data_IF_834149486141
#
_entry.id   IF_834149486141
#
_cell.length_a   1.000
_cell.length_b   1.000
_cell.length_c   1.000
_cell.angle_alpha   90.00
_cell.angle_beta   90.00
_cell.angle_gamma   90.00
#
_symmetry.space_group_name_H-M   'P 1'
#
loop_
_entity.id
_entity.type
_entity.pdbx_description
1 polymer ?
#
# COMPACT_ATOMS: atom_id res chain seq x y z
N UNK A 1 -38.31 -95.97 33.15
CA UNK A 1 -39.30 -96.61 34.36
C UNK A 1 -39.11 -96.20 35.48
N UNK A 2 -39.68 -95.32 36.71
CA UNK A 2 -39.98 -95.44 38.51
C UNK A 2 -38.65 -95.50 39.22
N UNK A 3 -38.03 -94.22 40.06
CA UNK A 3 -37.99 -93.98 41.32
C UNK A 3 -37.67 -95.38 42.43
N UNK A 4 -36.89 -94.84 43.20
CA UNK A 4 -36.69 -94.96 44.71
C UNK A 4 -35.56 -94.15 44.99
N UNK A 5 -35.83 -93.10 45.91
CA UNK A 5 -35.28 -92.66 47.22
C UNK A 5 -34.69 -94.04 47.96
N UNK A 6 -33.96 -93.43 48.73
CA UNK A 6 -33.96 -92.57 50.48
C UNK A 6 -32.28 -93.49 51.27
N UNK A 7 -31.66 -93.47 51.63
CA UNK A 7 -32.34 -92.06 52.78
C UNK A 7 -30.76 -92.10 53.46
N UNK A 8 -30.55 -91.05 54.31
CA UNK A 8 -29.40 -90.62 55.40
C UNK A 8 -28.02 -90.82 55.97
N UNK A 9 -27.72 -90.54 56.45
CA UNK A 9 -27.15 -89.61 57.81
C UNK A 9 -25.62 -89.00 57.62
N UNK A 10 -25.20 -87.94 57.82
CA UNK A 10 -24.92 -86.68 59.36
C UNK A 10 -23.34 -86.93 59.71
N UNK A 11 -22.07 -86.73 59.27
CA UNK A 11 -21.61 -85.85 60.55
C UNK A 11 -20.32 -85.14 60.09
N UNK A 12 -20.35 -83.45 60.03
CA UNK A 12 -19.23 -82.81 59.94
C UNK A 12 -17.61 -82.98 60.11
N UNK A 13 -16.59 -82.65 60.06
CA UNK A 13 -15.35 -82.97 60.43
C UNK A 13 -14.87 -81.29 60.02
N UNK A 14 -14.31 -80.60 60.97
CA UNK A 14 -13.99 -79.29 62.02
C UNK A 14 -12.91 -78.91 60.25
N UNK A 15 -12.53 -77.77 60.38
CA UNK A 15 -11.70 -76.96 59.21
C UNK A 15 -10.51 -76.54 60.39
N UNK A 16 -9.09 -77.21 59.60
CA UNK A 16 -8.09 -76.13 59.77
C UNK A 16 -8.10 -75.19 59.36
N UNK A 17 -7.28 -73.98 59.43
CA UNK A 17 -6.88 -72.81 58.90
C UNK A 17 -5.17 -73.26 59.07
N UNK A 18 -5.13 -73.03 56.86
CA UNK A 18 -3.75 -73.02 56.92
C UNK A 18 -3.80 -72.83 55.12
N UNK A 19 -4.30 -71.89 54.63
CA UNK A 19 -3.57 -71.31 53.56
C UNK A 19 -2.97 -69.69 53.06
N UNK A 20 -1.87 -69.80 52.82
CA UNK A 20 -1.50 -68.45 52.76
C UNK A 20 -1.89 -68.31 51.23
N UNK A 21 -2.35 -66.47 50.54
CA UNK A 21 -2.44 -66.55 49.66
C UNK A 21 -1.11 -66.06 48.55
N UNK A 22 -1.53 -67.09 47.71
CA UNK A 22 0.19 -66.59 46.25
C UNK A 22 0.02 -64.75 46.35
N UNK A 23 1.38 -64.95 45.95
CA UNK A 23 1.92 -63.73 45.84
C UNK A 23 1.20 -62.98 44.64
N UNK A 24 0.65 -61.53 44.24
CA UNK A 24 0.24 -60.86 43.02
C UNK A 24 1.28 -61.83 41.46
N UNK A 25 1.00 -62.29 40.41
CA UNK A 25 1.56 -62.40 39.50
C UNK A 25 1.58 -61.13 38.57
N UNK A 26 2.72 -60.81 38.10
CA UNK A 26 2.53 -59.61 37.29
C UNK A 26 2.13 -59.24 36.31
N UNK A 27 1.13 -59.06 36.06
CA UNK A 27 0.30 -58.83 34.53
C UNK A 27 1.06 -58.23 33.72
N UNK A 28 1.41 -58.83 32.27
CA UNK A 28 2.46 -58.11 31.05
C UNK A 28 1.63 -56.69 30.72
N UNK A 29 2.57 -55.61 31.38
CA UNK A 29 1.63 -54.18 30.87
C UNK A 29 1.67 -54.16 29.05
N UNK A 30 0.48 -54.39 28.20
CA UNK A 30 0.69 -54.12 27.21
C UNK A 30 1.23 -52.62 27.08
N UNK A 31 2.15 -52.65 25.87
CA UNK A 31 2.51 -51.07 25.05
C UNK A 31 1.08 -50.51 25.13
N UNK A 32 1.47 -49.19 25.54
CA UNK A 32 0.37 -47.97 25.26
C UNK A 32 0.11 -48.06 23.87
N UNK A 33 -1.29 -47.92 23.62
CA UNK A 33 -1.67 -48.00 22.04
C UNK A 33 -1.25 -46.53 22.14
N UNK A 34 -0.93 -46.31 20.47
CA UNK A 34 -0.01 -45.18 20.25
C UNK A 34 -1.38 -44.09 20.82
N UNK A 35 -1.13 -43.10 21.00
CA UNK A 35 -2.62 -42.16 21.48
C UNK A 35 -2.79 -41.71 20.50
N UNK A 36 -4.16 -41.31 19.72
CA UNK A 36 -4.89 -40.65 18.84
C UNK A 36 -3.82 -39.45 18.75
N UNK A 37 -2.95 -39.38 18.00
CA UNK A 37 -2.33 -38.32 17.33
C UNK A 37 -2.86 -36.89 17.83
N UNK A 38 -1.85 -35.80 18.23
CA UNK A 38 -2.57 -35.10 19.25
C UNK A 38 -2.92 -34.10 18.65
N UNK A 39 -4.29 -33.44 18.66
CA UNK A 39 -5.05 -32.76 18.67
C UNK A 39 -4.33 -31.18 18.61
N UNK A 40 -4.51 -30.51 17.95
CA UNK A 40 -3.11 -28.96 18.13
C UNK A 40 -4.59 -27.92 17.49
N UNK A 41 -4.03 -26.89 18.27
CA UNK A 41 -4.32 -25.32 17.74
C UNK A 41 -3.41 -24.61 17.09
N UNK A 42 -3.53 -23.94 15.71
CA UNK A 42 -2.39 -22.93 15.69
C UNK A 42 -2.78 -21.62 15.90
N UNK A 43 -2.05 -21.09 16.13
CA UNK A 43 -1.76 -19.80 17.01
C UNK A 43 -0.79 -18.30 16.39
N UNK A 44 -1.58 -17.82 15.55
CA UNK A 44 -0.74 -16.65 14.58
C UNK A 44 -0.39 -15.27 16.15
N UNK A 45 0.42 -14.26 15.33
CA UNK A 45 0.08 -13.18 16.60
C UNK A 45 -1.60 -12.68 17.07
N UNK A 46 -1.24 -12.01 17.62
CA UNK A 46 -2.48 -11.32 18.51
C UNK A 46 -2.83 -9.65 17.82
N UNK A 47 -1.54 -9.40 17.34
CA UNK A 47 -1.83 -7.74 16.35
C UNK A 47 -1.24 -7.94 14.91
N UNK A 48 -1.54 -7.07 14.19
CA UNK A 48 -0.96 -6.76 12.69
C UNK A 48 0.70 -7.02 12.85
N UNK A 49 0.85 -7.89 12.13
CA UNK A 49 2.53 -7.71 11.95
C UNK A 49 2.98 -6.77 11.44
N UNK A 50 3.67 -5.34 11.68
CA UNK A 50 4.38 -4.33 10.84
C UNK A 50 5.40 -4.57 10.38
N UNK A 51 5.73 -3.87 8.94
CA UNK A 51 7.05 -4.05 8.47
C UNK A 51 7.31 -2.88 7.32
N UNK A 52 8.40 -2.48 7.37
CA UNK A 52 8.87 -1.42 6.60
C UNK A 52 9.15 -1.49 4.82
N UNK A 53 8.66 -0.80 3.85
CA UNK A 53 8.72 -0.98 2.54
C UNK A 53 10.52 -1.17 2.43
N UNK A 54 10.76 -2.51 1.49
CA UNK A 54 12.15 -2.53 1.40
C UNK A 54 12.59 -3.73 2.54
N UNK A 55 12.54 -3.61 3.68
CA UNK A 55 12.90 -4.11 4.52
C UNK A 55 12.53 -5.27 4.89
N UNK A 56 12.36 -6.29 6.14
CA UNK A 56 11.76 -7.84 6.18
C UNK A 56 10.81 -7.53 7.03
N UNK A 57 9.96 -8.67 6.89
CA UNK A 57 8.88 -8.92 8.05
C UNK A 57 8.84 -10.78 8.55
N UNK A 58 8.36 -10.61 9.81
CA UNK A 58 8.78 -11.96 10.31
C UNK A 58 7.54 -12.36 10.82
N UNK A 59 6.62 -13.49 10.54
CA UNK A 59 5.27 -13.89 10.10
C UNK A 59 5.57 -15.21 11.38
N UNK A 60 4.97 -15.18 12.57
CA UNK A 60 5.44 -15.84 13.99
C UNK A 60 4.06 -16.67 13.53
N UNK A 61 4.28 -18.35 14.15
CA UNK A 61 3.38 -19.14 13.99
C UNK A 61 3.71 -20.07 14.88
N UNK A 62 2.93 -20.64 15.95
CA UNK A 62 3.04 -21.54 16.92
C UNK A 62 2.10 -22.97 17.51
N UNK A 63 1.89 -24.08 17.74
CA UNK A 63 1.61 -25.12 18.03
C UNK A 63 0.81 -25.08 19.58
N UNK A 64 -0.43 -25.39 19.78
CA UNK A 64 -0.82 -25.35 20.94
C UNK A 64 -1.87 -26.23 21.19
N UNK A 65 -1.41 -27.54 22.29
CA UNK A 65 0.08 -27.69 23.24
C UNK A 65 1.03 -27.53 22.15
N UNK A 66 2.20 -27.21 22.79
CA UNK A 66 3.72 -27.30 22.58
C UNK A 66 4.11 -28.84 21.99
N UNK A 67 4.58 -28.93 20.94
CA UNK A 67 4.99 -30.46 20.60
C UNK A 67 5.95 -30.11 18.67
N UNK A 68 6.38 -30.98 18.11
CA UNK A 68 8.07 -30.94 17.63
C UNK A 68 6.70 -30.87 16.18
N UNK A 69 7.36 -30.10 15.11
CA UNK A 69 6.21 -29.76 13.74
C UNK A 69 7.45 -30.06 12.39
N UNK A 70 8.76 -30.66 12.86
CA UNK A 70 9.61 -31.23 11.92
C UNK A 70 9.40 -31.82 10.94
N UNK A 71 8.58 -32.80 11.42
CA UNK A 71 7.71 -34.09 10.48
C UNK A 71 6.34 -33.53 9.82
N UNK A 72 6.25 -32.07 9.96
CA UNK A 72 4.54 -31.94 9.76
C UNK A 72 5.09 -30.89 8.32
N UNK A 73 4.30 -30.41 7.72
CA UNK A 73 3.91 -29.56 6.40
C UNK A 73 3.76 -28.84 7.37
N UNK A 74 4.48 -27.58 6.90
CA UNK A 74 4.07 -26.40 7.92
C UNK A 74 3.86 -25.09 6.08
N UNK A 75 3.59 -23.66 6.22
CA UNK A 75 3.17 -22.94 5.20
C UNK A 75 2.40 -21.93 5.47
N UNK A 76 2.81 -20.83 5.00
CA UNK A 76 2.05 -19.87 4.54
C UNK A 76 1.45 -19.57 3.20
N UNK A 77 0.15 -19.10 3.18
CA UNK A 77 -0.59 -18.71 1.84
C UNK A 77 -1.28 -17.36 1.92
N UNK A 78 -0.89 -16.77 1.04
CA UNK A 78 -1.96 -15.68 1.00
C UNK A 78 -3.61 -16.18 1.21
N UNK A 79 -4.13 -15.10 2.33
CA UNK A 79 -5.67 -15.88 2.40
C UNK A 79 -6.89 -15.19 1.43
N UNK A 80 -6.56 -14.62 0.60
CA UNK A 80 -7.58 -14.80 -0.41
C UNK A 80 -7.85 -15.36 -1.59
N UNK A 81 -6.82 -16.03 -1.78
CA UNK A 81 -6.55 -16.78 -2.92
C UNK A 81 -5.97 -18.27 -2.77
N UNK A 82 -5.58 -18.40 -1.82
CA UNK A 82 -4.88 -19.23 -0.83
C UNK A 82 -3.39 -20.12 -1.96
N UNK A 83 -2.60 -18.78 -2.30
CA UNK A 83 -1.60 -18.81 -3.06
C UNK A 83 -0.45 -19.33 -1.98
N UNK A 84 0.29 -19.83 -2.15
CA UNK A 84 1.47 -20.32 -1.35
C UNK A 84 2.70 -19.14 -1.42
N UNK A 85 3.06 -18.62 -0.36
CA UNK A 85 3.60 -18.15 -0.05
C UNK A 85 5.66 -18.40 0.30
N UNK A 86 5.34 -19.64 1.08
CA UNK A 86 6.71 -20.60 1.19
C UNK A 86 5.93 -21.89 2.32
N UNK A 87 6.18 -22.78 1.73
CA UNK A 87 6.21 -24.22 1.94
C UNK A 87 7.11 -25.33 2.64
N UNK A 88 7.68 -25.80 3.85
CA UNK A 88 8.46 -26.54 4.43
C UNK A 88 7.26 -27.72 4.67
N UNK A 89 8.12 -29.01 3.72
CA UNK A 89 8.05 -30.15 4.16
C UNK A 89 8.85 -31.32 3.95
N UNK A 90 9.14 -32.25 4.38
CA UNK A 90 9.86 -33.48 4.56
C UNK A 90 11.66 -33.17 4.69
N UNK A 91 11.89 -32.06 5.72
CA UNK A 91 12.38 -31.25 6.35
C UNK A 91 13.70 -30.54 5.33
N UNK A 92 12.45 -30.07 4.28
CA UNK A 92 13.51 -28.80 3.62
C UNK A 92 12.00 -27.80 3.07
N UNK A 93 12.55 -26.69 2.20
CA UNK A 93 11.82 -25.41 2.13
C UNK A 93 11.29 -26.19 0.66
N UNK A 94 10.35 -25.77 -0.04
CA UNK A 94 9.66 -26.15 -1.35
C UNK A 94 9.20 -24.99 -2.44
N UNK A 95 10.50 -24.31 -2.96
CA UNK A 95 10.45 -23.56 -3.83
C UNK A 95 9.63 -23.36 -4.92
N UNK A 96 9.62 -24.91 -5.53
CA UNK A 96 8.95 -24.78 -6.89
C UNK A 96 7.36 -24.82 -7.07
N UNK A 97 6.78 -24.94 -5.76
CA UNK A 97 5.17 -24.30 -5.82
C UNK A 97 5.16 -23.11 -5.34
N UNK A 98 6.12 -22.19 -4.92
CA UNK A 98 6.21 -20.85 -4.61
C UNK A 98 5.39 -19.78 -5.66
N UNK A 99 4.65 -19.21 -5.12
CA UNK A 99 4.40 -17.98 -6.15
C UNK A 99 5.84 -16.81 -6.43
N UNK A 100 5.60 -16.17 -7.79
CA UNK A 100 6.91 -15.88 -8.25
C UNK A 100 7.70 -14.28 -7.82
N UNK A 101 6.44 -13.87 -7.11
CA UNK A 101 6.24 -12.30 -6.22
C UNK A 101 7.22 -12.80 -5.13
N UNK A 102 7.55 -14.05 -4.56
CA UNK A 102 8.17 -14.42 -3.38
C UNK A 102 9.53 -15.20 -3.49
N UNK A 103 9.99 -15.48 -4.72
CA UNK A 103 10.88 -16.10 -5.55
C UNK A 103 12.17 -15.34 -4.97
N UNK A 104 12.95 -16.31 -3.92
CA UNK A 104 14.10 -15.66 -3.26
C UNK A 104 14.43 -14.34 -2.31
N UNK A 105 12.59 -14.16 -1.67
CA UNK A 105 12.36 -13.46 -0.63
C UNK A 105 12.14 -14.19 0.34
N UNK A 106 12.10 -15.44 0.42
CA UNK A 106 11.29 -16.24 1.69
C UNK A 106 12.31 -17.16 2.44
N UNK A 107 12.73 -17.42 4.04
CA UNK A 107 13.14 -17.76 4.77
C UNK A 107 12.41 -18.49 5.41
N UNK A 108 12.31 -19.89 5.92
CA UNK A 108 12.12 -20.45 7.30
C UNK A 108 12.96 -20.64 8.08
N UNK A 109 12.49 -19.98 9.21
CA UNK A 109 13.77 -19.85 10.71
C UNK A 109 13.00 -21.23 11.35
N UNK A 110 13.71 -21.96 11.55
CA UNK A 110 13.61 -23.38 12.15
C UNK A 110 14.27 -23.41 13.11
N UNK A 111 14.95 -22.74 14.01
CA UNK A 111 15.60 -22.86 15.47
C UNK A 111 14.96 -23.44 16.07
N UNK A 112 13.39 -23.05 16.90
CA UNK A 112 12.26 -23.89 17.49
C UNK A 112 11.56 -24.86 17.15
N UNK A 113 11.61 -25.10 15.99
CA UNK A 113 10.47 -25.91 15.47
C UNK A 113 10.02 -27.22 16.05
N UNK A 114 11.19 -27.78 16.61
CA UNK A 114 10.64 -28.72 17.82
C UNK A 114 10.12 -28.91 19.20
N UNK A 115 9.66 -27.37 19.53
CA UNK A 115 8.67 -26.68 20.35
C UNK A 115 7.72 -26.19 19.82
N UNK A 116 7.29 -26.24 18.20
CA UNK A 116 6.56 -25.95 17.33
C UNK A 116 6.61 -24.55 16.92
N UNK A 117 6.86 -23.79 17.49
CA UNK A 117 6.90 -22.49 16.89
C UNK A 117 8.13 -22.11 15.73
N UNK A 118 7.38 -21.67 14.89
CA UNK A 118 7.95 -21.50 13.28
C UNK A 118 8.09 -19.87 12.96
N UNK A 119 8.82 -19.44 12.34
CA UNK A 119 8.76 -17.81 12.00
C UNK A 119 9.49 -17.93 10.30
N UNK A 120 8.28 -17.32 9.27
CA UNK A 120 9.01 -16.80 7.91
C UNK A 120 9.13 -15.56 8.14
N UNK A 121 10.32 -15.87 7.22
CA UNK A 121 10.93 -14.05 7.21
C UNK A 121 10.51 -13.86 5.46
N UNK A 122 10.29 -12.50 5.66
CA UNK A 122 10.13 -12.32 4.11
C UNK A 122 11.02 -11.20 3.82
N UNK A 123 11.87 -11.11 2.68
CA UNK A 123 12.71 -9.89 2.71
C UNK A 123 11.98 -8.97 1.12
N UNK A 124 12.94 -8.12 1.27
CA UNK A 124 12.26 -6.97 0.42
C UNK A 124 10.75 -6.59 0.09
N UNK A 125 10.22 -6.34 1.03
CA UNK A 125 8.60 -5.91 1.60
C UNK A 125 8.28 -5.10 0.34
N UNK A 126 7.25 -5.53 -0.17
CA UNK A 126 6.24 -4.90 -1.55
C UNK A 126 5.22 -4.30 -0.68
N UNK A 127 4.57 -3.29 -1.47
CA UNK A 127 3.02 -3.04 -1.15
C UNK A 127 2.26 -3.99 -1.60
N UNK A 128 2.46 -4.87 -2.04
CA UNK A 128 1.40 -5.96 -2.70
C UNK A 128 1.40 -7.08 -1.13
N UNK A 129 2.51 -6.87 -0.54
CA UNK A 129 2.97 -8.07 0.16
C UNK A 129 1.33 -7.55 1.45
N UNK A 130 1.22 -6.43 1.72
CA UNK A 130 0.33 -6.20 2.78
C UNK A 130 -1.34 -6.99 2.61
N UNK A 131 -1.59 -7.42 3.89
CA UNK A 131 -2.98 -8.07 3.81
C UNK A 131 -2.98 -9.43 4.52
N UNK A 132 -4.05 -10.02 4.69
CA UNK A 132 -3.81 -11.00 5.27
C UNK A 132 -3.23 -12.47 4.38
N UNK A 133 -2.76 -13.47 5.65
CA UNK A 133 -1.85 -14.31 5.71
C UNK A 133 -2.52 -15.46 6.56
N UNK A 134 -2.15 -16.92 6.13
CA UNK A 134 -2.59 -17.78 6.42
C UNK A 134 -1.64 -18.49 6.85
N UNK A 135 -0.89 -19.01 7.94
CA UNK A 135 -0.47 -19.79 8.33
C UNK A 135 -0.62 -21.35 8.86
N UNK A 136 -0.19 -22.36 8.03
CA UNK A 136 -0.84 -23.87 8.62
C UNK A 136 0.11 -24.65 8.62
N UNK A 137 -0.90 -25.76 9.36
CA UNK A 137 0.32 -26.78 10.26
C UNK A 137 -0.80 -27.93 9.48
N UNK A 138 0.31 -29.20 8.96
CA UNK A 138 -0.31 -30.11 9.14
C UNK A 138 0.44 -31.43 8.86
N UNK A 139 -0.35 -32.24 10.07
CA UNK A 139 0.33 -34.11 9.84
C UNK A 139 -0.56 -34.56 9.08
N UNK A 140 -0.05 -36.44 8.92
CA UNK A 140 -0.94 -36.93 8.96
C UNK A 140 -1.84 -37.03 8.33
N UNK A 141 -2.77 -36.76 9.72
CA UNK A 141 -4.64 -36.88 9.67
C UNK A 141 -4.95 -35.29 9.98
N UNK A 142 -4.78 -34.40 10.56
CA UNK A 142 -4.75 -33.44 11.10
C UNK A 142 -4.28 -32.04 10.52
N UNK A 143 -5.23 -31.12 10.18
CA UNK A 143 -5.13 -29.87 9.51
C UNK A 143 -5.36 -28.83 10.56
N UNK A 144 -4.84 -27.57 10.76
CA UNK A 144 -4.96 -26.40 11.47
C UNK A 144 -4.60 -25.06 10.84
N UNK A 145 -5.07 -23.91 11.11
CA UNK A 145 -4.12 -22.93 10.92
C UNK A 145 -4.54 -21.52 11.39
N UNK A 146 -3.90 -20.47 11.51
CA UNK A 146 -4.09 -19.33 12.13
C UNK A 146 -3.99 -18.14 10.98
N UNK A 147 -5.14 -17.18 10.97
CA UNK A 147 -4.98 -15.82 10.12
C UNK A 147 -4.07 -14.64 10.99
N UNK A 148 -3.28 -14.55 10.31
CA UNK A 148 -2.42 -13.20 10.52
C UNK A 148 -2.97 -11.63 9.41
N UNK A 149 -1.90 -10.82 9.49
CA UNK A 149 -2.50 -9.67 8.96
C UNK A 149 -0.69 -8.92 9.04
N UNK A 150 -0.41 -8.46 7.91
CA UNK A 150 0.70 -8.19 7.59
C UNK A 150 0.41 -6.65 7.29
N UNK A 151 1.10 -5.65 7.87
CA UNK A 151 0.59 -4.37 7.23
C UNK A 151 2.02 -3.59 6.97
N UNK A 152 1.64 -3.36 5.94
CA UNK A 152 3.41 -2.82 5.29
C UNK A 152 3.17 -1.22 5.79
N UNK A 153 3.78 -0.96 6.62
CA UNK A 153 3.88 0.24 7.29
C UNK A 153 4.72 1.17 5.72
N UNK A 154 4.18 1.96 5.57
CA UNK A 154 4.75 3.21 4.52
C UNK A 154 5.72 3.95 5.59
N UNK A 155 6.89 4.43 5.27
CA UNK A 155 7.93 4.26 5.96
C UNK A 155 7.34 5.50 7.16
N UNK A 156 7.14 5.37 8.69
CA UNK A 156 7.41 6.15 9.66
C UNK A 156 8.08 7.23 9.68
N UNK A 157 7.45 8.44 9.00
CA UNK A 157 8.36 9.60 8.91
C UNK A 157 9.70 9.18 9.44
N UNK A 158 10.99 8.69 9.23
CA UNK A 158 12.01 9.26 9.95
C UNK A 158 12.35 10.69 9.60
N UNK A 159 13.04 10.69 10.93
CA UNK A 159 14.13 11.83 10.79
C UNK A 159 14.42 12.71 9.58
N UNK A 160 14.01 12.46 8.68
CA UNK A 160 13.43 13.67 7.77
C UNK A 160 12.47 13.64 7.23
N UNK A 161 11.16 14.44 8.54
CA UNK A 161 9.78 15.10 7.86
C UNK A 161 10.40 15.92 6.78
N UNK A 162 10.21 15.36 5.68
CA UNK A 162 9.42 15.80 4.42
C UNK A 162 7.97 15.80 4.30
N UNK A 163 7.67 16.51 5.27
CA UNK A 163 6.48 17.41 5.55
C UNK A 163 6.15 17.59 4.29
N UNK A 164 4.84 17.31 3.85
CA UNK A 164 3.81 17.11 2.70
C UNK A 164 4.16 19.13 3.12
N UNK A 165 4.41 20.27 2.30
CA UNK A 165 4.84 21.53 2.72
C UNK A 165 3.75 22.03 1.57
N UNK A 166 2.46 22.42 2.00
CA UNK A 166 1.68 22.90 1.06
C UNK A 166 2.26 24.35 0.80
N UNK A 167 2.39 24.41 -0.29
CA UNK A 167 3.52 25.80 -0.90
C UNK A 167 2.49 26.70 -1.17
N UNK A 168 2.40 28.00 -0.75
CA UNK A 168 1.92 29.42 -0.59
C UNK A 168 2.27 29.79 -1.98
N UNK A 169 2.12 29.16 -3.32
CA UNK A 169 2.23 29.87 -4.77
C UNK A 169 2.19 30.91 -4.77
N UNK A 170 3.27 31.91 -5.51
CA UNK A 170 2.29 32.97 -6.02
C UNK A 170 2.59 33.56 -7.65
N UNK A 171 1.93 33.89 -8.43
CA UNK A 171 2.27 34.11 -9.76
C UNK A 171 3.20 35.01 -10.11
N UNK A 172 4.54 34.84 -11.12
CA UNK A 172 5.63 35.50 -11.17
C UNK A 172 5.30 36.45 -12.56
N UNK A 173 5.28 38.00 -12.36
CA UNK A 173 5.09 39.20 -13.15
C UNK A 173 5.81 39.14 -14.24
N UNK A 174 7.04 38.83 -14.06
CA UNK A 174 8.54 38.67 -15.23
C UNK A 174 8.02 37.53 -16.29
N UNK A 175 7.38 36.28 -15.88
CA UNK A 175 7.27 35.60 -16.67
C UNK A 175 5.71 35.48 -17.37
N UNK A 176 4.84 36.14 -17.24
CA UNK A 176 3.70 36.21 -17.48
C UNK A 176 3.05 36.57 -18.66
N UNK A 177 2.47 36.16 -19.73
CA UNK A 177 2.18 36.48 -20.78
C UNK A 177 1.76 37.98 -21.21
N UNK A 178 1.97 39.14 -22.18
CA UNK A 178 1.35 40.39 -21.95
C UNK A 178 -0.16 40.60 -22.25
N UNK A 179 -0.87 39.73 -22.70
CA UNK A 179 -2.45 39.60 -22.74
C UNK A 179 -2.95 38.91 -21.26
N UNK A 180 -1.90 38.33 -20.27
CA UNK A 180 -2.93 37.97 -18.42
C UNK A 180 -2.87 39.10 -18.00
N UNK A 181 -4.21 39.44 -17.45
CA UNK A 181 -4.22 39.93 -16.20
C UNK A 181 -4.12 38.85 -15.05
N UNK A 182 -2.54 39.69 -14.23
CA UNK A 182 -2.68 39.19 -12.64
C UNK A 182 -3.58 40.02 -11.95
N UNK A 183 -4.17 39.29 -10.23
CA UNK A 183 -4.23 40.13 -9.53
C UNK A 183 -3.38 40.80 -8.68
N UNK A 184 -3.54 41.88 -7.92
CA UNK A 184 -2.57 42.11 -7.29
C UNK A 184 -1.96 41.23 -5.56
N UNK A 185 -2.58 40.82 -5.60
CA UNK A 185 -2.23 39.24 -4.65
C UNK A 185 -1.80 38.74 -5.16
N UNK A 186 -1.10 38.21 -6.55
CA UNK A 186 -0.21 37.31 -7.36
C UNK A 186 -1.00 36.00 -6.82
N UNK A 187 -2.56 35.81 -6.58
CA UNK A 187 -2.97 34.44 -6.99
C UNK A 187 -4.05 34.13 -7.31
N UNK A 188 -4.32 35.03 -8.31
CA UNK A 188 -5.47 34.99 -9.80
C UNK A 188 -4.87 35.34 -10.79
N UNK A 189 -5.27 34.59 -11.99
CA UNK A 189 -5.00 34.83 -13.81
C UNK A 189 -5.66 34.59 -14.51
N UNK A 190 -6.41 35.31 -15.04
CA UNK A 190 -7.17 35.60 -16.25
C UNK A 190 -6.83 36.02 -17.56
N UNK A 191 -7.39 35.64 -18.94
CA UNK A 191 -7.02 35.90 -20.16
C UNK A 191 -7.58 37.49 -19.58
N UNK A 192 -6.85 38.73 -20.87
CA UNK A 192 -7.34 40.10 -20.89
C UNK A 192 -7.70 39.94 -22.29
N UNK A 193 -9.00 40.99 -22.65
CA UNK A 193 -9.48 41.54 -23.77
C UNK A 193 -8.08 42.79 -24.38
N UNK A 194 -7.04 43.17 -23.80
CA UNK A 194 -5.79 43.72 -24.60
C UNK A 194 -4.94 43.35 -24.35
N UNK A 195 -3.83 43.45 -24.97
CA UNK A 195 -2.25 43.52 -24.72
C UNK A 195 -1.99 44.52 -23.98
N UNK A 196 -0.94 44.24 -22.60
CA UNK A 196 -0.67 44.96 -21.72
C UNK A 196 0.83 45.87 -22.18
N UNK A 197 0.89 47.05 -21.89
CA UNK A 197 2.19 47.43 -22.10
C UNK A 197 3.17 47.43 -20.84
N UNK A 198 3.86 45.91 -20.79
CA UNK A 198 4.88 45.19 -19.96
C UNK A 198 6.03 45.51 -20.77
N UNK A 199 7.67 45.66 -19.85
CA UNK A 199 8.79 45.75 -20.96
C UNK A 199 9.20 43.81 -20.76
N UNK A 200 9.64 43.86 -22.39
CA UNK A 200 9.95 42.79 -22.70
C UNK A 200 10.80 42.17 -21.84
N UNK A 201 11.45 40.97 -21.58
CA UNK A 201 12.71 40.51 -20.83
C UNK A 201 12.51 38.79 -21.58
N UNK A 202 13.75 38.20 -21.21
CA UNK A 202 14.16 36.39 -21.53
C UNK A 202 13.01 35.98 -20.90
N UNK A 203 12.60 36.25 -19.91
CA UNK A 203 11.38 34.93 -19.18
C UNK A 203 10.22 35.09 -19.57
N UNK A 204 9.63 36.49 -19.98
CA UNK A 204 8.03 36.55 -20.48
C UNK A 204 8.03 35.59 -21.84
N UNK A 205 6.83 34.75 -21.24
CA UNK A 205 6.18 34.09 -22.68
C UNK A 205 5.75 35.09 -23.47
N UNK A 206 5.79 35.15 -24.73
CA UNK A 206 5.29 36.04 -25.54
C UNK A 206 3.80 35.44 -26.46
N UNK A 207 4.06 33.83 -27.19
CA UNK A 207 3.29 33.54 -27.68
C UNK A 207 2.52 32.34 -27.29
N UNK A 208 2.73 32.01 -25.88
CA UNK A 208 1.49 31.29 -24.79
C UNK A 208 0.90 32.26 -23.93
N UNK A 209 -0.02 31.57 -24.04
CA UNK A 209 -0.73 32.96 -22.62
C UNK A 209 -0.92 31.95 -21.37
N UNK A 210 0.13 31.89 -20.86
CA UNK A 210 0.67 31.32 -19.69
C UNK A 210 1.60 32.16 -18.76
N UNK A 211 1.77 31.46 -17.39
CA UNK A 211 2.70 32.42 -16.29
C UNK A 211 3.44 31.05 -15.40
N UNK A 212 4.40 31.54 -15.34
CA UNK A 212 4.87 30.73 -13.91
C UNK A 212 4.64 30.95 -12.52
N UNK A 213 4.55 30.32 -11.74
CA UNK A 213 4.85 30.51 -9.76
C UNK A 213 5.99 31.23 -9.53
N UNK A 214 6.29 31.93 -9.05
CA UNK A 214 7.35 32.63 -8.62
C UNK A 214 8.35 31.67 -7.67
N UNK A 215 7.77 30.66 -7.13
CA UNK A 215 8.56 29.78 -6.71
C UNK A 215 9.09 28.64 -6.78
N UNK A 216 10.54 28.11 -6.93
CA UNK A 216 11.24 26.94 -7.66
C UNK A 216 11.78 25.82 -7.00
N UNK A 217 11.19 24.58 -7.40
CA UNK A 217 11.60 23.24 -6.53
C UNK A 217 12.38 22.51 -6.97
N UNK A 218 13.42 22.29 -6.23
CA UNK A 218 15.02 21.26 -6.64
C UNK A 218 14.65 20.20 -5.21
N UNK A 219 13.84 19.95 -4.94
CA UNK A 219 13.53 18.70 -3.69
C UNK A 219 12.72 18.96 -2.77
N UNK A 220 11.86 17.98 -2.41
CA UNK A 220 10.93 17.93 -1.34
C UNK A 220 9.83 17.48 -1.92
N UNK A 221 8.55 17.14 -1.38
CA UNK A 221 6.79 17.17 -1.82
C UNK A 221 6.51 18.51 -1.62
N UNK A 222 6.04 18.77 -2.35
CA UNK A 222 5.24 20.31 -2.56
C UNK A 222 3.35 19.81 -3.12
N UNK A 223 2.58 20.44 -2.50
CA UNK A 223 1.47 20.82 -2.64
C UNK A 223 0.44 22.30 -2.70
N UNK A 224 -0.48 22.24 -4.12
CA UNK A 224 -1.24 23.49 -3.76
C UNK A 224 -2.32 23.17 -5.20
N UNK A 225 -3.57 24.01 -4.46
CA UNK A 225 -4.74 23.97 -5.24
C UNK A 225 -5.32 24.97 -5.89
N UNK A 226 -5.64 24.60 -7.06
CA UNK A 226 -5.82 25.93 -8.05
C UNK A 226 -7.79 25.36 -8.39
N UNK A 227 -8.33 26.82 -7.89
CA UNK A 227 -9.77 26.75 -8.47
C UNK A 227 -9.87 27.11 -10.45
N UNK A 228 -10.34 26.04 -10.87
CA UNK A 228 -10.42 26.19 -12.12
C UNK A 228 -12.04 26.20 -12.32
N UNK A 229 -13.39 26.21 -11.53
CA UNK A 229 -14.45 26.85 -11.32
C UNK A 229 -15.36 26.35 -12.94
N UNK A 230 -15.68 27.20 -13.38
CA UNK A 230 -16.96 26.92 -15.02
C UNK A 230 -15.73 26.74 -16.10
N UNK A 231 -14.72 26.79 -15.78
CA UNK A 231 -13.61 27.21 -17.31
C UNK A 231 -13.87 25.89 -18.21
N UNK A 232 -14.19 26.77 -19.26
CA UNK A 232 -14.16 25.13 -20.38
C UNK A 232 -12.54 25.05 -20.96
N UNK A 233 -11.36 25.59 -20.77
CA UNK A 233 -10.31 25.61 -21.25
C UNK A 233 -8.68 26.01 -20.33
N UNK A 234 -8.13 25.19 -19.84
CA UNK A 234 -7.08 25.64 -18.84
C UNK A 234 -6.16 24.79 -19.32
N UNK A 235 -4.89 24.81 -18.63
CA UNK A 235 -3.31 24.11 -18.79
C UNK A 235 -3.14 24.63 -17.17
N UNK A 236 -2.75 22.96 -16.44
CA UNK A 236 -2.22 23.37 -15.03
C UNK A 236 -1.17 22.00 -15.23
N UNK A 237 0.41 22.40 -14.41
CA UNK A 237 1.01 20.71 -13.50
C UNK A 237 2.55 22.59 -13.37
N UNK A 238 2.81 21.45 -13.91
CA UNK A 238 4.59 21.98 -13.47
C UNK A 238 5.38 22.33 -14.51
N UNK A 239 6.47 22.78 -14.82
CA UNK A 239 7.84 22.78 -15.95
C UNK A 239 8.78 23.18 -15.38
N UNK A 240 10.09 22.67 -16.34
CA UNK A 240 11.60 23.04 -15.72
C UNK A 240 11.31 24.11 -16.07
N UNK A 241 12.07 25.55 -14.97
CA UNK A 241 12.72 26.53 -15.18
C UNK A 241 13.46 26.71 -16.50
N UNK A 242 13.83 26.25 -17.01
CA UNK A 242 14.87 26.41 -18.34
C UNK A 242 13.86 25.94 -19.75
N UNK A 243 12.80 25.88 -19.93
CA UNK A 243 11.81 25.94 -21.15
C UNK A 243 11.95 26.82 -21.59
N UNK A 244 11.74 27.01 -22.98
CA UNK A 244 12.25 27.94 -23.89
C UNK A 244 10.68 29.00 -23.22
N UNK A 245 10.98 30.07 -23.93
CA UNK A 245 9.75 31.21 -23.29
C UNK A 245 9.13 31.68 -24.73
N UNK A 246 9.90 31.92 -25.75
CA UNK A 246 9.62 32.79 -27.56
C UNK A 246 9.20 31.87 -28.37
N UNK A 247 9.09 30.61 -27.74
CA UNK A 247 8.32 29.42 -28.80
C UNK A 247 6.69 29.19 -28.60
N UNK A 248 6.58 28.54 -29.65
CA UNK A 248 5.01 27.79 -29.41
C UNK A 248 5.63 26.40 -28.52
N UNK A 249 4.63 26.82 -27.02
CA UNK A 249 4.52 25.10 -26.28
C UNK A 249 4.67 23.70 -27.02
N UNK A 250 5.27 23.03 -26.97
CA UNK A 250 4.92 21.75 -27.39
C UNK A 250 4.68 20.62 -26.46
N UNK A 251 3.42 20.28 -25.11
CA UNK A 251 3.97 20.23 -23.65
C UNK A 251 4.20 18.30 -24.07
N UNK A 252 5.29 18.10 -23.28
CA UNK A 252 6.03 17.05 -23.05
C UNK A 252 6.94 16.79 -21.77
N UNK A 253 6.63 15.75 -21.30
CA UNK A 253 7.68 15.48 -20.38
C UNK A 253 9.22 15.48 -20.69
N UNK A 254 9.52 15.02 -22.01
CA UNK A 254 10.81 15.40 -22.80
C UNK A 254 11.07 16.62 -22.89
N UNK A 255 10.34 17.54 -23.46
CA UNK A 255 9.55 19.04 -23.55
C UNK A 255 10.31 19.97 -22.12
N UNK A 256 10.01 18.92 -20.51
CA UNK A 256 10.02 19.52 -19.58
C UNK A 256 8.84 19.99 -18.94
N UNK A 257 7.75 19.65 -19.71
CA UNK A 257 6.21 20.00 -19.21
C UNK A 257 5.54 18.50 -18.94
N UNK A 258 5.04 18.75 -17.27
CA UNK A 258 3.97 17.83 -16.71
C UNK A 258 2.99 18.35 -16.55
N UNK A 259 2.20 18.45 -17.55
CA UNK A 259 0.95 19.43 -17.83
C UNK A 259 -0.61 18.67 -18.09
N UNK A 260 -1.39 18.91 -17.42
CA UNK A 260 -2.95 18.63 -17.68
C UNK A 260 -3.85 19.56 -18.29
N UNK A 261 -4.39 19.28 -19.54
CA UNK A 261 -5.44 19.86 -20.15
C UNK A 261 -6.63 19.52 -20.19
N UNK A 262 -7.45 21.05 -20.11
CA UNK A 262 -8.63 21.16 -20.66
C UNK A 262 -9.22 21.53 -21.82
N UNK A 263 -9.59 21.17 -22.79
CA UNK A 263 -9.23 22.00 -24.03
C UNK A 263 -11.35 21.20 -25.01
N UNK A 264 -12.05 22.02 -24.90
CA UNK A 264 -13.76 22.08 -25.41
C UNK A 264 -14.07 20.79 -24.72
N UNK A 265 -14.21 20.69 -23.50
CA UNK A 265 -14.61 19.95 -22.48
C UNK A 265 -14.30 18.62 -22.33
N UNK A 266 -12.64 18.22 -22.98
CA UNK A 266 -12.28 17.20 -22.75
C UNK A 266 -10.65 16.93 -22.12
N UNK A 267 -10.14 16.03 -21.36
CA UNK A 267 -9.13 16.22 -20.14
C UNK A 267 -8.14 15.17 -20.95
N UNK A 268 -6.57 15.49 -20.61
CA UNK A 268 -5.98 14.77 -21.47
C UNK A 268 -4.82 15.73 -20.55
N UNK A 269 -3.53 14.04 -20.41
CA UNK A 269 -2.11 14.63 -19.66
C UNK A 269 -1.66 14.75 -20.96
N UNK A 270 -0.53 15.23 -20.85
CA UNK A 270 0.63 15.79 -22.14
C UNK A 270 1.65 14.86 -22.00
N UNK A 271 1.43 13.58 -22.31
CA UNK A 271 1.99 12.34 -22.36
C UNK A 271 2.57 12.37 -24.13
N UNK A 272 3.56 11.46 -24.26
CA UNK A 272 3.77 11.11 -25.87
C UNK A 272 3.40 9.57 -25.86
N UNK A 273 2.26 9.76 -27.04
CA UNK A 273 1.13 10.53 -27.14
C UNK A 273 0.29 11.08 -26.25
N UNK A 274 -0.41 12.03 -26.60
CA UNK A 274 -1.31 12.54 -25.44
C UNK A 274 -2.29 11.94 -24.80
N UNK A 275 -2.48 11.39 -23.25
CA UNK A 275 -3.19 10.12 -22.71
C UNK A 275 -4.58 11.10 -22.17
N UNK A 276 -5.51 10.47 -22.90
CA UNK A 276 -6.92 11.28 -22.68
C UNK A 276 -7.56 10.59 -21.06
N UNK A 277 -8.09 11.73 -20.68
CA UNK A 277 -8.34 11.58 -18.86
C UNK A 277 -9.76 10.94 -19.12
N UNK A 278 -10.64 9.82 -18.65
CA UNK A 278 -11.80 9.54 -18.10
C UNK A 278 -12.50 10.14 -16.95
N UNK A 279 -12.62 11.64 -17.04
CA UNK A 279 -12.98 12.29 -15.85
C UNK A 279 -14.48 12.40 -15.62
N UNK A 280 -15.22 11.62 -14.61
CA UNK A 280 -16.53 11.30 -14.10
C UNK A 280 -17.02 12.69 -13.80
N UNK A 281 -16.56 13.37 -12.89
CA UNK A 281 -17.05 14.60 -12.06
C UNK A 281 -15.98 15.35 -12.61
N UNK A 282 -16.39 16.47 -12.87
CA UNK A 282 -16.17 17.77 -13.64
C UNK A 282 -15.48 18.29 -12.43
N UNK A 283 -13.95 18.59 -12.43
CA UNK A 283 -13.15 19.42 -11.31
C UNK A 283 -13.40 20.90 -11.20
N UNK A 284 -13.74 21.53 -10.25
CA UNK A 284 -13.91 23.04 -9.56
C UNK A 284 -12.90 23.08 -9.47
N UNK A 285 -11.94 22.74 -8.88
CA UNK A 285 -10.65 22.33 -8.29
C UNK A 285 -9.89 21.47 -8.58
N UNK A 286 -8.40 22.08 -8.91
CA UNK A 286 -7.08 20.87 -8.80
C UNK A 286 -6.49 20.86 -8.06
N UNK A 287 -6.04 19.74 -7.55
CA UNK A 287 -5.08 19.47 -6.79
C UNK A 287 -3.34 18.76 -7.44
N UNK A 288 -2.17 19.82 -7.25
CA UNK A 288 -1.21 19.68 -7.93
C UNK A 288 -0.31 19.04 -6.56
N UNK A 289 0.40 17.88 -7.27
CA UNK A 289 1.30 17.20 -5.98
C UNK A 289 2.72 16.82 -6.87
N UNK A 290 4.01 17.28 -6.79
CA UNK A 290 4.88 17.39 -6.82
C UNK A 290 5.66 16.17 -5.54
N UNK A 291 6.00 15.35 -6.03
CA UNK A 291 7.29 14.57 -5.11
C UNK A 291 8.42 14.34 -6.30
N UNK A 292 9.02 15.24 -5.68
CA UNK A 292 10.61 15.93 -6.57
C UNK A 292 11.54 13.84 -6.53
N UNK A 293 11.75 13.55 -5.73
CA UNK A 293 12.60 12.96 -5.35
C UNK A 293 11.84 10.82 -5.54
N UNK A 294 11.02 11.57 -5.69
CA UNK A 294 10.20 9.96 -6.42
C UNK A 294 10.05 10.45 -7.70
N UNK A 295 9.78 11.08 -8.48
CA UNK A 295 10.02 11.94 -9.65
C UNK A 295 8.34 11.88 -10.06
N UNK A 296 7.88 11.95 -9.27
CA UNK A 296 6.21 12.17 -9.72
C UNK A 296 5.48 13.45 -9.59
N UNK A 297 4.60 13.95 -10.43
CA UNK A 297 3.66 14.74 -10.66
C UNK A 297 2.19 14.55 -10.80
N UNK A 298 1.27 14.31 -9.42
CA UNK A 298 0.35 13.76 -9.35
C UNK A 298 -1.19 14.90 -8.93
N UNK A 299 -1.89 14.64 -10.03
CA UNK A 299 -3.07 15.48 -10.50
C UNK A 299 -4.28 14.88 -9.81
N UNK A 300 -5.08 16.07 -8.75
CA UNK A 300 -6.35 15.34 -7.96
C UNK A 300 -7.84 16.23 -8.31
N UNK A 301 -8.65 15.26 -8.20
CA UNK A 301 -9.97 16.66 -8.63
C UNK A 301 -10.39 16.44 -7.47
N UNK A 302 -10.26 18.10 -6.34
CA UNK A 302 -10.41 18.13 -5.02
C UNK A 302 -12.20 18.32 -4.82
N UNK A 303 -12.82 17.84 -5.71
CA UNK A 303 -14.22 17.91 -5.84
C UNK A 303 -14.42 16.78 -5.00
N UNK A 304 -13.98 15.82 -5.96
CA UNK A 304 -14.98 14.30 -5.44
C UNK A 304 -13.52 13.77 -5.04
N UNK A 305 -12.48 14.35 -4.65
CA UNK A 305 -11.35 13.50 -3.95
C UNK A 305 -10.93 12.54 -4.93
N UNK A 306 -11.32 12.24 -6.07
CA UNK A 306 -10.25 11.22 -6.96
C UNK A 306 -9.11 11.80 -7.38
N UNK A 307 -8.14 10.74 -7.82
CA UNK A 307 -6.89 11.13 -8.48
C UNK A 307 -7.28 11.23 -9.87
N UNK A 308 -6.68 12.35 -10.59
CA UNK A 308 -6.57 12.27 -11.94
C UNK A 308 -5.86 11.40 -13.02
N UNK A 309 -4.80 11.61 -12.55
CA UNK A 309 -3.58 11.02 -13.26
C UNK A 309 -2.17 11.31 -12.21
N UNK A 310 -0.62 10.69 -12.80
CA UNK A 310 0.61 10.53 -12.13
C UNK A 310 1.22 10.76 -13.57
N UNK A 311 2.60 11.70 -13.51
CA UNK A 311 3.45 11.53 -14.52
C UNK A 311 4.53 10.99 -13.58
N UNK A 312 5.00 10.66 -14.35
CA UNK A 312 6.48 9.57 -13.45
C UNK A 312 8.06 10.02 -14.51
N UNK A 313 8.93 10.25 -13.83
CA UNK A 313 10.47 10.67 -14.52
C UNK A 313 11.34 10.87 -13.57
N UNK A 314 11.97 11.67 -13.91
CA UNK A 314 13.45 11.85 -12.97
C UNK A 314 13.52 13.15 -12.99
N UNK A 315 13.88 14.32 -11.83
CA UNK A 315 14.17 15.52 -11.75
C UNK A 315 15.18 15.66 -11.79
N UNK A 316 16.18 16.75 -12.03
CA UNK A 316 17.77 16.96 -11.83
C UNK A 316 17.57 18.67 -11.97
N UNK A 317 16.44 19.53 -12.21
CA UNK A 317 16.62 21.00 -12.36
C UNK A 317 15.52 21.17 -11.56
N UNK A 318 15.48 22.61 -11.58
CA UNK A 318 14.11 23.22 -10.92
C UNK A 318 13.18 23.24 -11.52
N UNK A 319 11.95 22.72 -11.11
CA UNK A 319 10.60 22.59 -11.45
C UNK A 319 10.15 23.95 -10.50
N UNK A 320 8.94 24.54 -12.25
CA UNK A 320 8.13 25.86 -11.60
C UNK A 320 6.80 25.59 -11.84
N UNK A 321 5.67 26.05 -10.86
CA UNK A 321 4.56 25.60 -11.16
C UNK A 321 4.32 26.10 -12.50
N UNK A 322 2.67 25.81 -13.32
CA UNK A 322 2.51 26.23 -14.46
C UNK A 322 1.37 26.58 -14.47
N UNK A 323 0.91 27.56 -15.42
CA UNK A 323 -1.06 28.38 -14.98
C UNK A 323 -0.78 28.82 -16.63
N UNK A 324 -2.07 27.98 -17.40
CA UNK A 324 -2.35 29.14 -18.41
C UNK A 324 -4.13 28.77 -18.17
N UNK A 325 -4.78 29.71 -17.90
CA UNK A 325 -6.34 30.55 -18.28
C UNK A 325 -6.85 29.52 -19.14
N UNK A 326 -6.11 29.67 -20.15
CA UNK A 326 -6.45 29.06 -22.02
C UNK A 326 -7.03 30.60 -22.32
N UNK A 327 -7.46 30.74 -23.88
CA UNK A 327 -7.68 31.49 -24.24
C UNK A 327 -9.72 32.22 -23.87
N UNK A 328 -9.25 32.91 -23.86
CA UNK A 328 -11.34 33.21 -23.97
C UNK A 328 -11.52 33.53 -25.59
N UNK A 329 -12.16 31.93 -25.83
CA UNK A 329 -12.61 32.17 -27.16
C UNK A 329 -14.57 32.62 -26.75
N UNK A 330 -14.54 33.75 -26.83
CA UNK A 330 -15.74 33.82 -26.47
C UNK A 330 -16.41 33.98 -24.99
N UNK A 331 -17.27 34.39 -24.47
CA UNK A 331 -17.60 34.53 -23.28
C UNK A 331 -17.66 33.50 -22.19
N UNK A 332 -17.52 32.12 -22.89
CA UNK A 332 -17.50 31.01 -21.74
C UNK A 332 -16.28 30.56 -21.35
N UNK A 333 -15.46 31.43 -21.07
CA UNK A 333 -14.03 30.64 -20.58
C UNK A 333 -13.28 32.09 -20.03
N UNK A 334 -13.74 33.43 -19.32
CA UNK A 334 -13.50 34.74 -19.15
C UNK A 334 -13.20 34.58 -17.33
N UNK A 335 -13.83 33.25 -16.79
CA UNK A 335 -13.15 33.33 -15.10
C UNK A 335 -11.64 33.10 -15.26
N UNK A 336 -11.19 33.44 -14.14
CA UNK A 336 -9.42 33.35 -13.66
C UNK A 336 -9.52 32.01 -13.23
N UNK A 337 -8.73 31.52 -13.54
CA UNK A 337 -7.65 30.42 -12.60
C UNK A 337 -7.56 31.04 -10.59
N UNK A 338 -7.42 31.00 -10.04
CA UNK A 338 -7.32 31.45 -8.39
C UNK A 338 -6.63 30.09 -7.84
N UNK A 339 -5.22 30.29 -7.25
CA UNK A 339 -4.61 29.41 -6.24
C UNK A 339 -5.39 29.87 -4.82
N UNK A 340 -5.27 28.49 -4.29
CA UNK A 340 -6.01 28.62 -3.21
C UNK A 340 -4.89 28.97 -1.78
N UNK A 341 -5.18 29.67 -0.56
CA UNK A 341 -4.51 29.79 0.27
C UNK A 341 -4.18 28.53 1.01
N UNK A 342 -2.69 27.93 1.56
CA UNK A 342 -2.74 27.10 1.98
C UNK A 342 -3.72 27.00 3.09
N UNK A 343 -4.35 26.06 3.57
CA UNK A 343 -4.99 26.33 4.98
C UNK A 343 -4.06 26.28 6.15
N UNK A 344 -4.16 27.24 7.39
CA UNK A 344 -3.71 27.69 8.33
C UNK A 344 -4.14 26.26 8.86
N UNK A 345 -3.23 25.67 9.37
CA UNK A 345 -2.96 24.80 9.87
C UNK A 345 -3.73 24.54 11.09
N UNK A 346 -5.59 24.19 11.28
CA UNK A 346 -5.90 24.03 12.11
C UNK A 346 -5.40 22.70 12.27
N UNK A 347 -4.57 22.46 14.07
CA UNK A 347 -4.06 21.45 14.51
C UNK A 347 -5.08 20.16 14.44
N UNK A 348 -5.60 19.30 14.01
CA UNK A 348 -6.46 18.39 14.21
C UNK A 348 -6.42 17.46 12.50
N UNK A 349 -5.48 16.12 13.19
CA UNK A 349 -5.64 15.12 11.81
C UNK A 349 -6.48 14.87 10.97
N UNK A 350 -6.28 15.08 9.61
CA UNK A 350 -6.91 14.92 8.64
C UNK A 350 -5.90 13.88 7.63
N UNK A 351 -6.17 12.75 8.29
CA UNK A 351 -5.48 11.58 7.42
C UNK A 351 -7.19 10.80 7.66
N UNK A 352 -7.63 10.30 5.93
CA UNK A 352 -8.40 9.48 6.00
C UNK A 352 -7.87 8.37 6.38
#
# INVERSE_FOLDING_TARGET
>A
EKTAESVFSILCPTIPHNIKPPSPSTIPVLPPLPSPQTQFTVTGPDHAVTASLGGEAVLSCHLSPRMSAENMEVGWVRSQDSEIVHLYRDGQDQYGQQMLEYSGRTELLRDDITNGRVFLRIYDIQPSDNGPYKCFFQSSIFYKDALLELQVAAPAPGHDSVTLSPVDVTLDPDTANPWLVLSEDRKRVRDGDKRQNLPDNPERFDPCVCVLGAEGFVGGRRYWEVKVGEKTGWELGVCRESVRRKELVTYTPRNGYWVMVLRDGKYSACTSPSTPLPVSVRPRQVGIFLDYEAGEVSFYNVTDRSHLFTFTGTFSTTLRPYFSPGYSAGPTNTAPLIICPVPAQAGGNLGP
#
